data_IF_461962474917
#
_entry.id   IF_461962474917
#
_cell.length_a   1.000
_cell.length_b   1.000
_cell.length_c   1.000
_cell.angle_alpha   90.00
_cell.angle_beta   90.00
_cell.angle_gamma   90.00
#
_symmetry.space_group_name_H-M   'P 1'
#
loop_
_entity.id
_entity.type
_entity.pdbx_description
1 polymer ?
#
# COMPACT_ATOMS: atom_id res chain seq x y z
N UNK A 1 -1.52 22.10 -4.49
CA UNK A 1 -0.78 23.65 -5.50
C UNK A 1 -2.27 24.57 -5.08
N UNK A 2 -3.09 24.42 -5.04
CA UNK A 2 -4.43 25.07 -3.91
C UNK A 2 -4.29 25.00 -2.56
N UNK A 3 -4.05 24.25 -1.99
CA UNK A 3 -4.29 24.73 -0.78
C UNK A 3 -2.83 25.56 -0.01
N UNK A 4 -1.55 25.34 -1.07
CA UNK A 4 -0.35 26.18 -0.44
C UNK A 4 -0.55 27.46 -0.72
N UNK A 5 -1.53 27.88 -1.80
CA UNK A 5 -1.47 29.38 -2.52
C UNK A 5 -3.12 29.56 -1.18
N UNK A 6 -3.97 29.02 -0.68
CA UNK A 6 -4.51 29.03 0.25
C UNK A 6 -4.22 29.73 1.63
N UNK A 7 -3.27 28.80 1.73
CA UNK A 7 -2.32 29.53 3.37
C UNK A 7 -1.54 30.25 3.52
N UNK A 8 -0.60 30.65 2.05
CA UNK A 8 -0.14 31.86 1.75
C UNK A 8 -0.72 33.20 1.04
N UNK A 9 -1.79 32.92 0.62
CA UNK A 9 -2.90 34.12 0.93
C UNK A 9 -3.60 34.46 2.55
N UNK A 10 -3.85 33.35 3.17
CA UNK A 10 -4.17 33.65 4.51
C UNK A 10 -3.48 34.14 5.23
N UNK A 11 -2.07 33.92 5.01
CA UNK A 11 -0.78 34.67 5.77
C UNK A 11 -0.75 35.86 5.70
N UNK A 12 -0.60 36.26 4.68
CA UNK A 12 -0.38 37.21 3.81
C UNK A 12 -1.85 38.39 4.13
N UNK A 13 -2.80 37.73 4.22
CA UNK A 13 -4.10 38.86 4.45
C UNK A 13 -3.77 39.07 6.63
N UNK A 14 -3.43 38.16 7.14
CA UNK A 14 -3.50 38.24 8.74
C UNK A 14 -2.47 39.30 8.83
N UNK A 15 -1.17 39.23 8.05
CA UNK A 15 0.21 40.53 8.28
C UNK A 15 -0.90 41.95 8.15
N UNK A 16 -1.32 41.92 6.77
CA UNK A 16 -1.86 42.95 6.47
C UNK A 16 -3.00 43.83 7.32
N UNK A 17 -3.74 42.87 7.51
CA UNK A 17 -4.70 42.99 8.69
C UNK A 17 -4.01 43.33 10.25
N UNK A 18 -2.93 42.41 10.60
CA UNK A 18 -2.19 42.93 11.65
C UNK A 18 -1.31 44.98 11.68
N UNK A 19 -0.86 44.86 10.62
CA UNK A 19 -0.57 45.94 10.84
C UNK A 19 -0.75 46.82 10.00
N UNK A 20 -2.33 47.11 9.80
CA UNK A 20 -2.80 48.56 8.85
C UNK A 20 -4.28 48.22 9.91
N UNK A 21 -5.11 47.19 9.79
CA UNK A 21 -6.06 47.17 10.19
C UNK A 21 -6.27 47.44 11.92
N UNK A 22 -5.87 46.47 12.50
CA UNK A 22 -5.31 46.60 13.54
C UNK A 22 -4.77 48.18 14.86
N UNK A 23 -3.91 48.57 14.00
CA UNK A 23 -3.63 49.86 14.47
C UNK A 23 -3.93 50.95 13.83
N UNK A 24 -5.19 51.16 13.40
CA UNK A 24 -6.06 52.05 12.51
C UNK A 24 -7.37 51.92 13.67
N UNK A 25 -7.41 50.74 13.91
CA UNK A 25 -8.90 50.66 14.95
C UNK A 25 -8.77 50.97 16.12
N UNK A 26 -7.49 50.59 16.61
CA UNK A 26 -6.88 51.34 17.54
C UNK A 26 -6.81 53.02 17.83
N UNK A 27 -6.45 53.57 16.72
CA UNK A 27 -6.64 54.96 17.08
C UNK A 27 -8.12 55.44 16.95
N UNK A 28 -8.78 54.58 16.30
CA UNK A 28 -10.17 55.15 15.94
C UNK A 28 -10.72 55.06 17.65
N UNK A 29 -10.23 53.34 17.94
CA UNK A 29 -11.28 53.07 19.48
C UNK A 29 -10.65 53.72 20.94
N UNK A 30 -9.61 53.81 20.61
CA UNK A 30 -8.88 55.08 22.14
C UNK A 30 -8.63 56.70 21.42
N UNK A 31 -9.35 57.04 20.82
CA UNK A 31 -9.10 58.35 20.43
C UNK A 31 -9.76 59.24 21.42
N UNK A 32 -10.21 58.76 22.24
CA UNK A 32 -10.88 59.84 23.98
C UNK A 32 -9.78 59.41 24.85
N UNK A 33 -8.48 58.63 24.29
CA UNK A 33 -7.39 58.43 25.43
C UNK A 33 -7.61 57.49 26.49
N UNK A 34 -6.99 56.79 26.54
CA UNK A 34 -6.70 55.36 27.64
C UNK A 34 -6.07 56.01 28.90
N UNK A 35 -6.54 55.74 29.75
CA UNK A 35 -6.25 55.72 31.58
C UNK A 35 -5.58 54.72 31.73
N UNK A 36 -4.03 54.94 31.53
CA UNK A 36 -3.21 53.57 31.62
C UNK A 36 -2.93 53.43 33.39
N UNK A 37 -3.85 52.09 33.39
CA UNK A 37 -3.50 51.48 34.99
C UNK A 37 -2.32 50.86 34.98
N UNK A 38 -1.18 51.52 35.82
CA UNK A 38 0.36 50.38 35.17
C UNK A 38 -0.30 48.71 36.19
N UNK A 39 0.00 47.92 35.26
CA UNK A 39 -0.40 46.29 36.33
C UNK A 39 0.68 46.09 36.98
N UNK A 40 0.40 46.02 38.30
CA UNK A 40 2.09 45.51 39.41
C UNK A 40 2.47 44.12 38.81
N UNK A 41 1.88 43.37 37.68
CA UNK A 41 2.06 42.10 37.26
C UNK A 41 3.03 42.76 35.78
N UNK A 42 2.97 43.28 34.83
CA UNK A 42 3.53 44.09 34.09
C UNK A 42 5.14 44.69 34.23
N UNK A 43 5.05 45.61 35.70
CA UNK A 43 5.98 46.36 36.56
C UNK A 43 7.48 45.78 36.48
N UNK A 44 7.69 44.07 36.87
CA UNK A 44 8.93 43.73 37.38
C UNK A 44 9.40 43.05 36.15
N UNK A 45 8.12 42.81 34.90
CA UNK A 45 8.69 42.03 33.19
C UNK A 45 9.43 43.61 32.46
N UNK A 46 8.60 45.00 33.13
CA UNK A 46 9.16 46.08 32.12
C UNK A 46 10.42 46.64 32.56
N UNK A 47 11.08 46.64 34.33
CA UNK A 47 12.12 46.15 34.37
C UNK A 47 13.40 45.70 33.85
N UNK A 48 12.67 44.23 33.90
CA UNK A 48 13.49 42.85 33.51
C UNK A 48 13.89 43.45 32.03
N UNK A 49 12.87 43.56 31.03
CA UNK A 49 12.64 43.90 29.80
C UNK A 49 13.68 45.06 29.41
N UNK A 50 13.50 46.39 29.99
CA UNK A 50 14.34 47.43 30.09
C UNK A 50 16.08 47.36 30.10
N UNK A 51 16.14 46.51 31.55
CA UNK A 51 17.63 45.98 31.81
C UNK A 51 18.08 45.41 30.63
N UNK A 52 17.09 44.12 30.24
CA UNK A 52 17.90 43.36 29.32
C UNK A 52 17.76 44.22 27.80
N UNK A 53 17.24 45.08 27.01
CA UNK A 53 17.06 45.92 26.32
C UNK A 53 18.63 46.96 26.39
N UNK A 54 18.75 47.32 27.39
CA UNK A 54 20.12 48.16 27.91
C UNK A 54 21.03 47.40 27.45
N UNK A 55 21.41 46.45 27.99
CA UNK A 55 22.70 45.31 28.12
C UNK A 55 22.84 45.25 26.32
N UNK A 56 21.83 44.82 25.64
CA UNK A 56 21.61 44.60 24.30
C UNK A 56 22.26 45.24 23.30
N UNK A 57 21.66 46.43 23.78
CA UNK A 57 21.84 48.15 23.00
C UNK A 57 23.75 48.24 23.24
N UNK A 58 24.13 48.37 24.55
CA UNK A 58 25.26 48.54 25.11
C UNK A 58 26.54 47.48 24.33
N UNK A 59 25.84 45.91 24.33
CA UNK A 59 26.47 44.71 23.29
C UNK A 59 26.40 44.74 22.43
N UNK A 60 25.61 45.32 21.73
CA UNK A 60 25.12 45.17 19.83
C UNK A 60 26.10 44.60 18.86
N UNK A 61 27.55 44.33 19.12
CA UNK A 61 28.63 43.37 18.44
C UNK A 61 28.43 42.04 18.93
N UNK A 62 28.00 41.88 20.06
CA UNK A 62 28.27 40.32 20.76
C UNK A 62 26.80 39.84 20.27
N UNK A 63 25.82 40.80 20.37
CA UNK A 63 24.24 40.76 19.73
C UNK A 63 24.55 39.97 18.68
N UNK A 64 24.69 40.62 17.78
CA UNK A 64 25.25 39.92 16.06
C UNK A 64 25.87 39.32 15.91
N UNK A 65 27.15 38.99 16.54
CA UNK A 65 27.73 37.90 16.85
C UNK A 65 27.05 36.51 17.00
N UNK A 66 26.38 36.41 18.02
CA UNK A 66 25.35 35.08 19.11
C UNK A 66 24.87 34.90 17.92
N UNK A 67 23.96 36.06 17.19
CA UNK A 67 22.81 35.68 16.28
C UNK A 67 23.63 35.41 14.86
N UNK A 68 24.56 35.54 14.39
CA UNK A 68 25.46 35.23 13.62
C UNK A 68 26.09 33.69 13.68
N UNK A 69 26.39 33.51 14.91
CA UNK A 69 26.64 32.32 15.37
C UNK A 69 25.53 30.86 15.32
N UNK A 70 24.42 31.72 15.93
CA UNK A 70 23.43 30.90 15.96
C UNK A 70 22.79 30.60 14.69
N UNK A 71 23.29 31.52 13.29
CA UNK A 71 22.37 31.14 12.22
C UNK A 71 23.09 30.26 11.25
N UNK A 72 24.66 30.04 11.60
CA UNK A 72 25.99 29.62 11.01
C UNK A 72 25.47 27.85 11.32
N UNK A 73 24.72 27.40 13.06
CA UNK A 73 24.45 26.86 13.98
C UNK A 73 23.51 25.69 12.85
N UNK A 74 22.64 26.76 13.03
CA UNK A 74 21.46 26.37 12.14
C UNK A 74 21.55 26.15 10.76
N UNK A 75 22.52 27.10 10.02
CA UNK A 75 22.62 26.44 8.80
C UNK A 75 23.69 24.94 8.41
N UNK A 76 24.11 24.82 9.21
CA UNK A 76 25.17 23.41 9.24
C UNK A 76 24.44 22.58 9.96
N UNK A 77 23.69 22.68 10.38
CA UNK A 77 22.74 21.87 11.22
C UNK A 77 21.32 21.22 9.91
N UNK A 78 20.81 21.87 9.03
CA UNK A 78 20.13 22.21 7.89
C UNK A 78 20.09 20.57 7.26
N UNK A 79 21.28 20.46 6.56
CA UNK A 79 21.64 19.32 5.98
C UNK A 79 21.79 18.07 6.72
N UNK A 80 21.82 18.15 8.15
CA UNK A 80 21.35 16.55 8.84
C UNK A 80 20.21 16.60 9.31
N UNK A 81 19.43 17.35 8.49
CA UNK A 81 17.73 16.96 9.00
C UNK A 81 17.30 16.21 7.95
N UNK A 82 16.98 14.99 8.43
CA UNK A 82 16.56 13.93 7.46
C UNK A 82 15.03 14.76 6.63
N UNK A 83 14.88 14.13 5.39
CA UNK A 83 13.65 14.51 4.40
C UNK A 83 12.95 13.38 4.41
N UNK A 84 11.69 13.51 5.05
CA UNK A 84 10.60 12.18 5.00
C UNK A 84 9.62 13.01 3.98
N UNK A 85 8.75 12.43 3.26
CA UNK A 85 7.96 12.90 2.34
C UNK A 85 6.68 13.19 2.95
N UNK A 86 6.11 12.25 3.60
CA UNK A 86 5.23 12.40 4.69
C UNK A 86 5.20 11.79 5.81
N UNK A 87 5.57 12.71 7.02
CA UNK A 87 5.50 11.90 8.39
C UNK A 87 4.02 10.34 8.56
N UNK A 88 4.31 9.66 8.84
CA UNK A 88 3.56 8.48 9.14
C UNK A 88 2.22 9.21 10.50
N UNK A 89 1.59 9.17 10.50
CA UNK A 89 0.18 9.14 10.99
C UNK A 89 0.19 7.88 11.86
N UNK A 90 -0.42 8.12 13.50
CA UNK A 90 -0.58 6.93 14.04
C UNK A 90 -2.15 6.80 13.61
N UNK A 91 -2.17 5.36 13.11
CA UNK A 91 -3.85 4.90 12.37
C UNK A 91 -4.49 4.36 13.59
N UNK A 92 -3.96 3.77 14.39
CA UNK A 92 -4.57 2.78 15.71
C UNK A 92 -4.94 1.20 14.93
N UNK A 93 -4.02 1.24 13.74
CA UNK A 93 -4.20 -0.42 12.99
C UNK A 93 -3.13 -0.76 12.35
N UNK A 94 -3.24 -2.00 12.06
CA UNK A 94 -1.79 -2.44 11.36
C UNK A 94 -2.21 -3.24 10.15
N UNK A 95 -1.66 -2.77 9.18
CA UNK A 95 -1.94 -3.89 7.74
C UNK A 95 -1.23 -4.24 7.47
N UNK A 96 -0.88 -5.29 7.45
CA UNK A 96 -0.11 -6.75 7.32
C UNK A 96 -0.04 -7.59 5.75
N UNK A 97 0.92 -7.33 5.14
CA UNK A 97 0.56 -8.04 3.97
C UNK A 97 1.66 -9.39 4.01
N UNK A 98 1.03 -10.02 3.76
CA UNK A 98 1.65 -11.46 3.42
C UNK A 98 1.63 -12.19 2.33
N UNK A 99 2.61 -12.44 1.21
CA UNK A 99 2.66 -12.57 0.02
C UNK A 99 3.47 -13.77 0.14
N UNK A 100 2.61 -15.56 -0.26
CA UNK A 100 3.06 -16.41 -0.59
C UNK A 100 4.19 -17.08 -1.69
N UNK A 101 4.54 -18.50 -2.22
CA UNK A 101 5.32 -18.64 -3.39
C UNK A 101 3.77 -18.40 -4.35
N UNK A 102 4.44 -17.57 -5.89
CA UNK A 102 3.51 -17.36 -7.03
C UNK A 102 3.16 -18.57 -7.18
N UNK A 103 3.26 -19.69 -7.04
CA UNK A 103 2.62 -20.97 -6.89
C UNK A 103 1.26 -21.41 -6.58
N UNK A 104 1.10 -20.39 -4.88
CA UNK A 104 -0.27 -21.13 -4.51
C UNK A 104 -1.12 -20.82 -4.41
N UNK A 105 -2.17 -21.59 -4.55
CA UNK A 105 -3.53 -21.54 -4.87
C UNK A 105 -4.30 -20.78 -3.92
N UNK A 106 -5.43 -20.10 -4.20
CA UNK A 106 -6.21 -19.72 -3.19
C UNK A 106 -6.67 -20.26 -2.39
N UNK A 107 -6.92 -21.39 -2.19
CA UNK A 107 -7.35 -23.07 -1.47
C UNK A 107 -6.02 -22.80 -0.22
N UNK A 108 -4.86 -22.38 -0.83
CA UNK A 108 -3.62 -22.30 0.05
C UNK A 108 -3.30 -21.24 0.74
N UNK A 109 -3.65 -20.16 0.38
CA UNK A 109 -4.16 -19.01 1.16
C UNK A 109 -5.18 -18.92 2.17
N UNK A 110 -6.47 -19.65 1.95
CA UNK A 110 -7.03 -19.82 2.77
C UNK A 110 -7.30 -20.52 3.92
N UNK A 111 -5.97 -21.12 3.68
CA UNK A 111 -5.97 -22.53 4.80
C UNK A 111 -4.23 -21.71 5.75
N UNK A 112 -4.13 -20.83 5.31
CA UNK A 112 -2.85 -20.09 5.94
C UNK A 112 -3.19 -18.61 6.71
N UNK A 113 -4.23 -18.38 6.19
CA UNK A 113 -5.00 -17.00 6.80
C UNK A 113 -5.28 -17.34 8.35
N UNK A 114 -6.17 -18.57 8.92
CA UNK A 114 -6.57 -18.35 10.09
C UNK A 114 -5.63 -18.50 10.61
N UNK A 115 -4.32 -19.37 10.13
CA UNK A 115 -3.08 -19.52 11.17
C UNK A 115 -2.48 -18.02 11.62
N UNK A 116 -2.43 -17.39 10.75
CA UNK A 116 -1.50 -16.12 10.73
C UNK A 116 -2.50 -15.20 11.76
N UNK A 117 -3.88 -15.45 11.64
CA UNK A 117 -4.85 -14.47 12.39
C UNK A 117 -4.97 -15.31 13.98
N UNK A 118 -4.81 -15.90 14.06
CA UNK A 118 -4.66 -16.88 15.65
C UNK A 118 -3.19 -15.93 16.05
N UNK A 119 -2.47 -16.46 15.64
CA UNK A 119 -1.08 -16.24 15.87
C UNK A 119 -1.15 -14.68 16.16
N UNK A 120 -1.47 -13.99 15.46
CA UNK A 120 -1.23 -12.34 15.88
C UNK A 120 -2.40 -12.24 16.89
N UNK A 121 -3.23 -12.78 16.74
CA UNK A 121 -4.47 -12.37 18.13
C UNK A 121 -4.32 -12.85 19.51
N UNK A 122 -3.03 -13.68 19.57
CA UNK A 122 -1.74 -14.27 20.75
C UNK A 122 -1.69 -12.64 21.56
N UNK A 123 -1.18 -11.67 20.75
CA UNK A 123 -0.95 -9.86 21.53
C UNK A 123 -2.35 -9.50 21.99
N UNK A 124 -1.99 -9.52 23.07
CA UNK A 124 -2.45 -8.46 23.89
C UNK A 124 -3.45 -6.81 23.22
N UNK A 125 -2.22 -6.10 22.78
CA UNK A 125 -2.58 -5.09 21.57
C UNK A 125 -3.49 -5.56 20.68
N UNK A 126 -3.95 -6.75 20.42
CA UNK A 126 -4.57 -6.62 19.44
C UNK A 126 -5.87 -6.91 19.69
N UNK A 127 -7.08 -6.31 18.83
CA UNK A 127 -8.42 -6.48 19.34
C UNK A 127 -9.12 -7.64 17.98
N UNK A 128 -8.79 -7.16 16.87
CA UNK A 128 -9.44 -8.30 15.73
C UNK A 128 -8.66 -8.50 15.00
N UNK A 129 -8.58 -9.23 14.32
CA UNK A 129 -7.75 -9.55 12.93
C UNK A 129 -8.82 -10.36 11.69
N UNK A 130 -8.45 -9.19 10.73
CA UNK A 130 -9.22 -9.28 8.99
C UNK A 130 -8.53 -9.63 7.93
N UNK A 131 -8.94 -10.78 7.37
CA UNK A 131 -7.91 -11.08 6.60
C UNK A 131 -8.65 -10.99 5.12
N UNK A 132 -7.95 -10.23 3.98
CA UNK A 132 -8.81 -10.20 2.56
C UNK A 132 -7.81 -11.17 1.73
N UNK A 133 -8.48 -11.91 0.93
CA UNK A 133 -7.60 -12.53 0.27
C UNK A 133 -8.23 -12.74 -1.29
N UNK A 134 -7.44 -12.58 -2.15
CA UNK A 134 -7.46 -12.51 -3.40
C UNK A 134 -8.00 -11.68 -4.29
N UNK A 135 -8.69 -11.57 -5.16
CA UNK A 135 -9.19 -9.91 -6.00
C UNK A 135 -11.00 -9.99 -6.10
N UNK A 136 -11.82 -9.21 -5.36
CA UNK A 136 -13.17 -9.00 -6.03
C UNK A 136 -13.61 -9.41 -7.12
N UNK A 137 -14.76 -10.13 -7.80
CA UNK A 137 -15.21 -10.36 -8.42
C UNK A 137 -15.48 -8.81 -9.32
N UNK A 138 -15.84 -8.17 -8.76
CA UNK A 138 -16.23 -6.91 -9.68
C UNK A 138 -15.80 -5.68 -8.61
N UNK A 139 -15.56 -4.32 -9.21
CA UNK A 139 -14.78 -3.21 -9.01
C UNK A 139 -13.57 -3.07 -8.11
N UNK A 140 -13.09 -4.58 -7.66
CA UNK A 140 -11.64 -4.66 -6.75
C UNK A 140 -10.56 -4.09 -7.61
N UNK A 141 -9.35 -3.83 -6.47
CA UNK A 141 -7.94 -4.42 -6.75
C UNK A 141 -7.41 -4.94 -7.27
N UNK A 142 -7.05 -5.29 -8.72
CA UNK A 142 -6.37 -6.83 -8.84
C UNK A 142 -5.29 -7.34 -7.99
N UNK A 143 -5.03 -8.12 -6.88
CA UNK A 143 -4.47 -8.90 -6.32
C UNK A 143 -4.26 -10.10 -6.80
N UNK A 144 -3.16 -10.48 -6.46
CA UNK A 144 -2.93 -11.90 -7.25
C UNK A 144 -3.29 -12.88 -5.85
N UNK A 145 -3.92 -14.16 -5.98
CA UNK A 145 -4.23 -14.80 -5.24
C UNK A 145 -3.53 -15.28 -4.05
N UNK A 146 -2.24 -15.38 -4.15
CA UNK A 146 -0.84 -15.64 -3.36
C UNK A 146 -0.80 -14.45 -2.25
N UNK A 147 -1.49 -13.20 -2.13
CA UNK A 147 -1.32 -12.34 -1.49
C UNK A 147 -2.47 -12.18 -0.12
N UNK A 148 -2.23 -11.94 0.53
CA UNK A 148 -3.16 -11.94 2.09
C UNK A 148 -3.34 -10.77 2.84
N UNK A 149 -3.88 -10.08 2.72
CA UNK A 149 -4.09 -8.41 3.48
C UNK A 149 -4.63 -9.09 4.61
N UNK A 150 -3.88 -8.85 5.71
CA UNK A 150 -4.42 -8.95 6.84
C UNK A 150 -3.98 -7.38 7.87
N UNK A 151 -5.89 -7.18 8.65
CA UNK A 151 -6.16 -5.84 9.03
C UNK A 151 -6.16 -5.88 10.33
N UNK A 152 -5.27 -5.55 11.35
CA UNK A 152 -5.40 -5.49 12.47
C UNK A 152 -5.90 -4.34 13.51
N UNK A 153 -6.86 -4.62 14.04
CA UNK A 153 -7.69 -3.44 15.06
C UNK A 153 -6.88 -3.53 16.03
N UNK A 154 -5.89 -2.35 16.60
CA UNK A 154 -5.29 -2.34 18.09
C UNK A 154 -6.22 -1.60 19.01
N UNK A 155 -6.11 -2.01 20.15
CA UNK A 155 -6.82 -1.70 21.12
C UNK A 155 -6.01 0.17 21.63
N UNK A 156 -6.50 0.69 22.52
CA UNK A 156 -6.18 1.76 22.76
C UNK A 156 -4.91 1.56 23.39
N UNK A 157 -4.10 2.57 23.33
CA UNK A 157 -2.66 2.57 23.54
C UNK A 157 -2.47 2.19 25.12
N UNK A 158 -3.08 2.86 26.16
CA UNK A 158 -2.98 2.63 27.55
C UNK A 158 -3.33 1.35 28.06
N UNK A 159 -3.66 0.29 26.82
CA UNK A 159 -3.65 -1.08 27.05
C UNK A 159 -2.82 -2.00 26.68
N UNK A 160 -2.08 -1.16 25.93
CA UNK A 160 -0.55 -2.12 25.65
C UNK A 160 0.30 -2.62 26.90
N UNK A 161 0.54 -3.83 26.55
CA UNK A 161 1.42 -4.54 27.70
C UNK A 161 2.95 -4.99 27.45
N UNK A 162 2.68 -5.38 25.92
CA UNK A 162 3.92 -6.19 25.34
C UNK A 162 4.53 -4.95 24.79
N UNK A 163 4.17 -3.69 24.19
CA UNK A 163 5.03 -3.11 23.28
C UNK A 163 4.75 -1.66 23.80
N UNK A 164 5.60 -0.62 23.75
CA UNK A 164 5.22 0.74 23.88
C UNK A 164 5.06 1.71 22.60
N UNK A 165 5.57 1.03 21.39
CA UNK A 165 5.28 2.00 20.23
C UNK A 165 4.60 0.99 19.21
N UNK A 166 3.63 1.52 18.20
CA UNK A 166 3.42 0.31 17.11
C UNK A 166 4.78 0.11 16.26
N UNK A 167 6.01 0.89 16.14
CA UNK A 167 7.12 -0.31 15.70
C UNK A 167 7.50 -1.22 16.66
N UNK A 168 7.93 -1.27 17.78
CA UNK A 168 8.24 -2.31 18.66
C UNK A 168 7.07 -2.85 18.58
N UNK A 169 5.96 -3.19 18.61
CA UNK A 169 4.89 -4.27 18.45
C UNK A 169 4.94 -4.75 17.22
N UNK A 170 5.16 -4.46 16.04
CA UNK A 170 5.54 -4.87 14.78
C UNK A 170 6.70 -5.58 14.85
N UNK A 171 8.08 -5.41 15.27
CA UNK A 171 9.11 -6.01 15.45
C UNK A 171 8.97 -7.47 16.35
N UNK A 172 8.33 -7.66 16.74
CA UNK A 172 7.44 -8.85 18.42
C UNK A 172 6.63 -9.57 17.18
N UNK A 173 6.21 -8.83 16.53
CA UNK A 173 5.03 -9.69 15.71
C UNK A 173 5.97 -10.18 14.49
N UNK A 174 6.84 -9.43 14.00
CA UNK A 174 7.42 -10.03 12.81
C UNK A 174 8.27 -11.31 13.50
N UNK A 175 9.00 -11.35 14.41
CA UNK A 175 10.27 -11.97 15.10
C UNK A 175 9.15 -13.33 15.34
N UNK A 176 7.64 -13.09 15.79
CA UNK A 176 7.02 -14.30 15.81
C UNK A 176 6.43 -15.21 14.59
N UNK A 177 5.98 -14.37 13.75
CA UNK A 177 6.16 -14.53 11.94
C UNK A 177 7.26 -15.52 11.18
N UNK A 178 8.36 -15.06 11.42
CA UNK A 178 9.78 -15.37 11.17
C UNK A 178 9.83 -17.41 11.46
N UNK A 179 8.42 -18.21 12.19
CA UNK A 179 8.37 -19.27 12.19
C UNK A 179 8.09 -20.16 11.09
N UNK A 180 7.36 -19.46 10.29
CA UNK A 180 6.38 -19.57 8.69
C UNK A 180 7.60 -19.30 7.89
N UNK A 181 7.98 -20.00 6.78
CA UNK A 181 9.16 -20.08 6.62
C UNK A 181 8.90 -20.07 4.67
N UNK A 182 8.89 -19.12 4.33
CA UNK A 182 8.35 -19.39 2.94
C UNK A 182 7.58 -18.14 2.49
N UNK A 183 7.10 -17.17 3.49
CA UNK A 183 6.49 -16.25 3.38
C UNK A 183 6.94 -15.00 3.88
N UNK A 184 6.37 -14.06 3.22
CA UNK A 184 7.07 -12.80 3.02
C UNK A 184 6.57 -11.79 3.62
N UNK A 185 6.57 -11.25 4.84
CA UNK A 185 5.85 -10.30 5.44
C UNK A 185 6.06 -8.50 5.39
N UNK A 186 5.41 -7.80 4.85
CA UNK A 186 5.37 -6.30 5.03
C UNK A 186 3.87 -5.60 5.69
N UNK A 187 5.04 -4.58 6.84
CA UNK A 187 3.66 -3.93 7.73
C UNK A 187 3.64 -2.18 7.22
N UNK A 188 2.06 -2.56 7.32
CA UNK A 188 2.11 -0.44 7.03
C UNK A 188 0.72 -0.84 7.79
N UNK A 189 0.22 0.71 7.33
CA UNK A 189 -1.11 1.11 8.10
C UNK A 189 -1.83 1.52 6.79
N UNK A 190 -3.50 1.55 6.68
CA UNK A 190 -4.79 1.26 5.81
C UNK A 190 -4.19 3.10 4.71
N UNK A 191 -4.08 3.72 5.65
CA UNK A 191 -4.41 5.69 5.01
C UNK A 191 -2.70 5.62 4.81
N UNK A 192 -1.52 4.90 5.17
CA UNK A 192 -0.05 5.34 5.06
C UNK A 192 0.03 4.27 3.24
N UNK A 193 -0.32 3.64 2.98
CA UNK A 193 -0.38 2.33 2.15
C UNK A 193 -0.90 2.64 1.28
N UNK A 194 -2.66 3.75 1.29
CA UNK A 194 -2.78 3.95 -0.01
C UNK A 194 -2.50 5.28 -0.54
N UNK A 195 -1.73 6.33 0.16
CA UNK A 195 -1.07 7.55 0.29
C UNK A 195 0.22 6.83 -0.70
N UNK A 196 0.93 5.64 -0.08
CA UNK A 196 1.86 5.57 -1.15
C UNK A 196 1.77 5.00 -2.54
N UNK A 197 0.71 4.55 -2.36
CA UNK A 197 -0.10 3.89 -3.69
C UNK A 197 0.07 5.28 -4.87
N UNK A 198 -0.97 6.13 -4.22
CA UNK A 198 -1.27 6.92 -4.86
C UNK A 198 -0.29 8.22 -5.38
N UNK A 199 0.84 8.03 -4.66
CA UNK A 199 2.16 9.33 -5.25
C UNK A 199 3.33 8.08 -5.54
N UNK A 200 3.51 6.67 -5.63
CA UNK A 200 4.62 6.16 -6.27
C UNK A 200 3.84 4.49 -7.35
N UNK A 201 2.23 4.64 -7.32
CA UNK A 201 1.71 3.48 -7.68
C UNK A 201 2.00 2.20 -7.11
N UNK A 202 2.30 2.21 -6.22
CA UNK A 202 2.84 0.52 -5.48
C UNK A 202 2.48 0.78 -3.40
N UNK A 203 1.99 -0.40 -3.39
CA UNK A 203 2.29 -0.21 -1.44
C UNK A 203 3.16 -0.22 -0.89
N UNK A 204 4.45 0.20 -1.04
CA UNK A 204 5.69 0.96 -0.88
C UNK A 204 6.15 2.06 -0.39
N UNK A 205 6.40 2.38 0.48
CA UNK A 205 7.68 4.05 0.22
C UNK A 205 8.38 4.49 -0.60
N UNK A 206 8.85 3.55 -1.27
CA UNK A 206 10.33 3.54 -2.16
C UNK A 206 9.77 2.48 -3.44
N UNK A 207 9.40 2.82 -4.73
CA UNK A 207 9.37 2.17 -5.83
C UNK A 207 10.35 2.64 -6.87
N UNK A 208 11.15 1.69 -7.10
CA UNK A 208 12.11 1.60 -8.79
C UNK A 208 11.64 1.24 -9.85
N UNK A 209 10.99 1.81 -11.10
CA UNK A 209 10.48 1.06 -12.04
C UNK A 209 11.46 1.09 -13.09
N UNK A 210 10.95 -0.05 -13.29
CA UNK A 210 12.23 -1.05 -14.87
C UNK A 210 10.80 -0.80 -15.73
N UNK A 211 11.15 -0.29 -16.87
CA UNK A 211 10.74 0.10 -18.46
C UNK A 211 11.50 -1.11 -18.69
N UNK A 212 10.53 -1.61 -20.06
CA UNK A 212 10.91 -2.61 -21.60
C UNK A 212 10.22 -3.25 -22.04
N UNK A 213 9.89 -3.87 -23.34
CA UNK A 213 9.22 -4.69 -23.94
C UNK A 213 9.42 -6.16 -23.89
N UNK A 214 10.33 -6.21 -23.09
CA UNK A 214 10.58 -8.23 -22.48
C UNK A 214 10.46 -8.19 -21.29
N UNK A 215 9.51 -9.01 -21.36
CA UNK A 215 9.32 -9.64 -19.81
C UNK A 215 10.30 -10.19 -18.82
N UNK A 216 11.22 -11.27 -19.75
CA UNK A 216 12.11 -11.98 -19.06
C UNK A 216 13.45 -10.76 -19.05
N UNK A 217 13.91 -10.28 -19.88
CA UNK A 217 15.05 -9.57 -19.70
C UNK A 217 14.38 -8.61 -18.42
N UNK A 218 13.06 -8.14 -18.27
CA UNK A 218 12.78 -6.78 -16.86
C UNK A 218 12.97 -7.93 -15.65
N UNK A 219 12.53 -9.20 -15.80
CA UNK A 219 12.65 -10.61 -14.63
C UNK A 219 14.26 -10.31 -14.44
N UNK A 220 15.07 -10.70 -15.18
CA UNK A 220 16.76 -10.70 -14.93
C UNK A 220 16.94 -9.64 -14.46
N UNK A 221 16.82 -8.27 -14.66
CA UNK A 221 17.18 -6.73 -14.42
C UNK A 221 16.71 -6.33 -13.56
N UNK A 222 15.26 -7.00 -12.97
CA UNK A 222 14.55 -6.81 -12.18
C UNK A 222 14.99 -7.26 -10.58
N UNK A 223 15.72 -8.63 -10.78
CA UNK A 223 16.63 -9.47 -9.91
C UNK A 223 17.64 -8.59 -9.62
N UNK A 224 18.66 -8.32 -10.06
CA UNK A 224 19.60 -8.01 -9.95
C UNK A 224 19.65 -6.16 -9.15
N UNK A 225 18.62 -5.91 -9.47
CA UNK A 225 18.54 -4.77 -8.60
C UNK A 225 18.09 -4.87 -7.45
N UNK A 226 16.80 -5.47 -7.23
CA UNK A 226 16.73 -6.05 -6.10
C UNK A 226 17.66 -6.50 -5.04
N UNK A 227 18.65 -7.59 -5.41
CA UNK A 227 19.62 -8.10 -4.88
C UNK A 227 20.47 -6.87 -4.19
N UNK A 228 20.78 -5.83 -5.14
CA UNK A 228 21.49 -4.37 -5.14
C UNK A 228 20.39 -3.21 -3.63
N UNK A 229 19.68 -3.11 -4.04
CA UNK A 229 18.91 -2.39 -3.07
C UNK A 229 18.43 -3.58 -1.63
N UNK A 230 18.66 -4.73 -1.59
CA UNK A 230 18.47 -5.19 -0.21
C UNK A 230 19.84 -5.35 0.61
N UNK A 231 21.36 -4.84 0.27
CA UNK A 231 22.42 -4.41 0.77
C UNK A 231 22.24 -3.26 0.98
N UNK A 232 21.93 -2.12 0.79
CA UNK A 232 21.54 -0.46 1.05
C UNK A 232 21.10 -0.65 2.81
N UNK A 233 21.88 -0.51 3.50
CA UNK A 233 21.07 0.02 4.79
C UNK A 233 20.03 0.93 4.95
N UNK A 234 19.33 0.60 5.97
CA UNK A 234 17.64 1.42 5.70
C UNK A 234 16.63 0.28 4.68
N UNK A 235 17.06 0.16 3.87
CA UNK A 235 16.00 -0.56 3.21
C UNK A 235 15.80 -2.29 3.32
N UNK A 236 13.93 -2.14 3.60
CA UNK A 236 13.66 -3.18 4.25
C UNK A 236 12.18 -3.42 3.30
N UNK A 237 12.15 -4.82 3.53
CA UNK A 237 10.65 -5.33 2.46
C UNK A 237 10.97 -5.04 1.13
N UNK A 238 12.57 -5.46 0.62
CA UNK A 238 12.26 -5.47 -0.69
C UNK A 238 12.01 -6.46 -1.28
N UNK A 239 11.21 -6.49 -2.08
CA UNK A 239 10.80 -6.88 -2.86
C UNK A 239 10.42 -6.60 -4.12
N UNK A 240 10.89 -7.42 -5.42
CA UNK A 240 10.06 -7.23 -6.65
C UNK A 240 9.00 -7.62 -7.13
N UNK A 241 8.16 -6.87 -7.68
CA UNK A 241 7.08 -7.40 -8.73
C UNK A 241 6.69 -8.76 -9.04
N UNK A 242 5.96 -9.44 -8.97
CA UNK A 242 6.07 -10.93 -9.34
C UNK A 242 5.84 -11.02 -10.87
N UNK A 243 5.98 -11.15 -11.67
CA UNK A 243 5.85 -10.97 -13.55
C UNK A 243 5.72 -12.66 -14.13
N UNK A 244 6.02 -13.65 -13.05
CA UNK A 244 5.78 -15.33 -13.74
C UNK A 244 5.55 -15.70 -12.14
N UNK A 245 5.23 -17.53 -12.76
CA UNK A 245 5.03 -18.30 -11.50
C UNK A 245 3.47 -18.94 -10.98
N UNK A 246 2.48 -17.78 -11.83
CA UNK A 246 1.12 -18.17 -11.31
C UNK A 246 0.86 -19.58 -12.44
N UNK A 247 0.17 -20.14 -11.71
CA UNK A 247 -0.15 -21.77 -12.61
C UNK A 247 -1.60 -21.45 -13.43
N UNK A 248 -1.66 -21.45 -14.36
CA UNK A 248 -2.88 -20.88 -15.43
C UNK A 248 -2.78 -22.34 -15.89
N UNK A 249 -4.49 -23.00 -16.16
CA UNK A 249 -4.97 -23.70 -17.15
C UNK A 249 -5.30 -22.71 -18.47
N UNK A 250 -4.56 -23.75 -19.45
CA UNK A 250 -4.48 -23.29 -20.73
C UNK A 250 -5.14 -24.51 -21.37
N UNK A 251 -6.17 -23.58 -22.18
CA UNK A 251 -6.71 -24.51 -22.84
C UNK A 251 -7.11 -24.45 -24.77
N UNK A 252 -6.27 -24.84 -25.40
CA UNK A 252 -5.27 -24.46 -26.72
C UNK A 252 -6.66 -24.93 -27.84
N UNK A 253 -6.85 -24.42 -28.27
CA UNK A 253 -8.29 -25.20 -29.57
C UNK A 253 -7.34 -25.65 -30.46
N UNK A 254 -7.66 -27.04 -31.15
CA UNK A 254 -7.09 -27.46 -32.47
C UNK A 254 -8.11 -26.80 -33.18
N UNK A 255 -8.14 -26.22 -34.44
CA UNK A 255 -9.35 -25.75 -35.05
C UNK A 255 -9.52 -26.71 -36.46
N UNK A 256 -8.41 -27.84 -36.53
CA UNK A 256 -8.71 -28.50 -37.69
C UNK A 256 -9.76 -29.87 -36.94
N UNK A 257 -9.66 -29.98 -35.56
CA UNK A 257 -9.96 -31.18 -34.89
C UNK A 257 -11.66 -30.89 -34.50
N UNK A 258 -11.97 -29.74 -33.94
CA UNK A 258 -13.11 -28.71 -33.94
C UNK A 258 -13.59 -28.77 -35.03
N UNK A 259 -13.45 -28.53 -36.93
CA UNK A 259 -14.27 -28.61 -37.62
C UNK A 259 -14.54 -29.58 -38.13
N UNK A 260 -13.44 -31.04 -37.85
CA UNK A 260 -13.63 -32.09 -37.99
C UNK A 260 -15.26 -32.64 -37.52
N UNK A 261 -15.47 -31.91 -36.27
CA UNK A 261 -16.55 -32.41 -35.88
C UNK A 261 -17.78 -31.93 -36.02
N UNK A 262 -17.70 -30.71 -37.15
CA UNK A 262 -18.80 -29.38 -36.89
C UNK A 262 -18.96 -28.42 -35.65
N UNK A 263 -17.84 -28.17 -34.96
CA UNK A 263 -17.63 -27.32 -33.62
C UNK A 263 -17.03 -26.55 -34.24
N UNK A 264 -17.11 -25.33 -33.19
CA UNK A 264 -16.44 -23.81 -33.72
C UNK A 264 -15.74 -23.93 -32.02
N UNK A 265 -14.85 -23.26 -32.25
CA UNK A 265 -14.16 -22.49 -30.70
C UNK A 265 -14.96 -21.74 -29.87
N UNK A 266 -15.70 -21.32 -30.27
CA UNK A 266 -16.79 -20.81 -28.91
C UNK A 266 -17.60 -22.11 -28.55
N UNK A 267 -18.00 -22.85 -29.38
CA UNK A 267 -18.57 -24.00 -28.47
C UNK A 267 -17.74 -24.72 -27.47
N UNK A 268 -16.42 -24.85 -27.67
CA UNK A 268 -15.18 -25.45 -27.12
C UNK A 268 -15.17 -24.49 -25.49
N UNK A 269 -14.96 -23.17 -25.79
CA UNK A 269 -14.68 -22.12 -24.53
C UNK A 269 -16.12 -21.77 -24.24
N UNK A 270 -17.36 -22.01 -24.38
CA UNK A 270 -18.42 -22.10 -23.91
C UNK A 270 -18.86 -23.02 -22.43
N UNK A 271 -17.97 -24.56 -22.85
CA UNK A 271 -18.06 -25.35 -21.78
C UNK A 271 -17.01 -25.21 -21.13
N UNK A 272 -15.38 -24.71 -21.18
CA UNK A 272 -14.74 -24.83 -20.84
C UNK A 272 -15.18 -23.57 -19.69
N UNK A 273 -15.66 -22.32 -20.39
CA UNK A 273 -16.71 -21.05 -19.31
C UNK A 273 -17.23 -20.84 -18.38
N UNK A 274 -18.28 -21.97 -18.88
CA UNK A 274 -19.61 -21.91 -18.49
C UNK A 274 -19.12 -23.35 -16.94
N UNK A 275 -18.61 -24.56 -17.73
CA UNK A 275 -18.42 -26.07 -17.09
C UNK A 275 -17.20 -25.78 -15.60
N UNK A 276 -16.14 -24.82 -16.14
CA UNK A 276 -15.01 -24.54 -14.76
C UNK A 276 -15.34 -23.27 -14.22
N UNK A 277 -15.58 -22.33 -14.90
CA UNK A 277 -15.78 -21.08 -14.26
C UNK A 277 -17.12 -21.02 -13.73
N UNK A 278 -18.26 -21.44 -14.27
CA UNK A 278 -19.70 -21.41 -13.70
C UNK A 278 -20.51 -20.40 -14.34
N UNK A 279 -21.69 -20.11 -14.14
CA UNK A 279 -23.01 -19.38 -14.56
C UNK A 279 -23.97 -19.24 -13.83
N UNK A 280 -24.08 -17.70 -13.82
CA UNK A 280 -25.68 -17.33 -12.63
C UNK A 280 -26.50 -18.08 -13.62
N UNK A 281 -27.21 -18.51 -12.81
CA UNK A 281 -28.86 -19.58 -13.23
C UNK A 281 -30.06 -18.41 -13.11
N UNK A 282 -29.43 -17.76 -11.90
CA UNK A 282 -30.34 -16.31 -11.95
C UNK A 282 -30.46 -16.24 -10.09
N UNK A 283 -31.44 -15.20 -9.89
CA UNK A 283 -31.00 -14.82 -8.15
C UNK A 283 -31.87 -15.06 -7.23
N UNK A 284 -31.60 -14.91 -5.75
CA UNK A 284 -32.64 -15.04 -5.15
C UNK A 284 -32.99 -13.78 -4.02
N UNK A 285 -33.80 -13.05 -4.53
CA UNK A 285 -33.88 -11.65 -3.57
C UNK A 285 -34.66 -11.77 -2.18
N UNK A 286 -34.07 -11.37 -1.33
CA UNK A 286 -34.23 -11.96 0.14
C UNK A 286 -34.30 -10.21 0.70
N UNK A 287 -35.18 -9.13 0.62
CA UNK A 287 -35.26 -8.12 1.29
C UNK A 287 -34.41 -7.65 0.34
N UNK A 288 -33.39 -6.99 0.83
CA UNK A 288 -32.55 -5.95 0.51
C UNK A 288 -31.27 -6.98 0.04
N UNK A 289 -30.53 -7.89 0.67
CA UNK A 289 -30.33 -9.14 0.28
C UNK A 289 -30.40 -9.45 -1.19
N UNK A 290 -29.15 -9.89 -2.12
CA UNK A 290 -29.28 -10.54 -3.77
C UNK A 290 -28.10 -11.61 -3.23
N UNK A 291 -28.60 -13.15 -3.79
CA UNK A 291 -27.78 -13.68 -3.69
C UNK A 291 -27.72 -14.56 -5.34
N UNK A 292 -26.73 -14.54 -5.74
CA UNK A 292 -26.80 -15.48 -7.19
C UNK A 292 -26.96 -16.76 -7.14
N UNK A 293 -27.93 -17.67 -7.72
CA UNK A 293 -27.44 -18.97 -8.06
C UNK A 293 -26.44 -19.14 -8.91
N UNK A 294 -25.14 -19.78 -9.03
CA UNK A 294 -24.53 -19.88 -9.37
C UNK A 294 -23.98 -21.47 -9.79
N UNK A 295 -24.21 -22.48 -11.10
CA UNK A 295 -24.18 -23.06 -11.47
C UNK A 295 -22.64 -23.52 -12.55
N UNK A 296 -21.87 -24.63 -11.47
CA UNK A 296 -20.64 -25.19 -12.26
C UNK A 296 -20.68 -26.29 -11.93
N UNK A 297 -19.54 -27.54 -12.44
CA UNK A 297 -18.86 -28.47 -12.76
C UNK A 297 -18.43 -28.54 -11.01
N UNK A 298 -18.94 -29.82 -10.32
CA UNK A 298 -18.10 -30.53 -9.03
C UNK A 298 -16.77 -29.87 -9.05
N UNK A 299 -16.22 -29.71 -8.09
CA UNK A 299 -14.80 -29.65 -7.60
C UNK A 299 -14.03 -31.13 -8.39
N UNK A 300 -14.11 -32.01 -8.06
CA UNK A 300 -13.72 -32.99 -8.40
C UNK A 300 -13.50 -33.35 -10.06
N UNK A 301 -13.99 -32.77 -10.58
CA UNK A 301 -13.75 -32.45 -12.35
C UNK A 301 -13.47 -31.28 -12.92
N UNK A 302 -12.51 -30.56 -11.88
CA UNK A 302 -12.25 -29.16 -12.25
C UNK A 302 -10.66 -29.31 -12.06
N UNK A 303 -10.35 -30.17 -11.34
CA UNK A 303 -9.11 -29.67 -10.64
C UNK A 303 -7.74 -30.06 -11.31
N UNK A 304 -7.57 -31.02 -12.16
CA UNK A 304 -6.64 -31.57 -12.82
C UNK A 304 -6.60 -31.56 -14.32
N UNK A 305 -5.68 -31.04 -15.01
CA UNK A 305 -5.89 -30.88 -16.62
C UNK A 305 -6.47 -32.08 -17.39
N UNK A 306 -5.94 -33.30 -16.57
CA UNK A 306 -6.62 -34.67 -17.66
C UNK A 306 -7.95 -35.16 -17.14
N UNK A 307 -8.55 -34.41 -16.00
CA UNK A 307 -10.22 -34.63 -15.49
C UNK A 307 -10.88 -33.69 -16.71
N UNK A 308 -10.15 -32.36 -16.58
CA UNK A 308 -10.72 -31.37 -17.62
C UNK A 308 -10.83 -31.49 -18.90
N UNK A 309 -9.81 -32.23 -19.35
CA UNK A 309 -9.54 -32.84 -21.21
C UNK A 309 -10.83 -33.85 -21.27
N UNK A 310 -10.85 -34.78 -19.99
CA UNK A 310 -12.68 -35.59 -20.47
C UNK A 310 -13.81 -34.79 -20.39
N UNK A 311 -13.90 -33.70 -20.15
CA UNK A 311 -15.20 -33.20 -19.84
C UNK A 311 -15.63 -33.48 -22.00
N UNK A 312 -17.08 -33.10 -21.75
CA UNK A 312 -18.16 -33.50 -22.74
C UNK A 312 -18.17 -32.81 -23.67
N UNK A 313 -18.28 -32.85 -25.03
CA UNK A 313 -18.60 -31.79 -25.66
C UNK A 313 -20.13 -32.11 -26.56
N UNK A 314 -21.57 -32.13 -26.88
CA UNK A 314 -22.12 -32.56 -27.70
C UNK A 314 -21.76 -31.92 -29.29
N UNK A 315 -21.72 -32.44 -30.25
CA UNK A 315 -21.68 -31.67 -31.74
C UNK A 315 -22.84 -31.82 -32.18
N UNK A 316 -23.08 -31.10 -32.95
CA UNK A 316 -24.34 -30.41 -33.77
C UNK A 316 -24.78 -31.70 -34.48
N UNK A 317 -24.26 -32.64 -34.78
CA UNK A 317 -24.31 -34.07 -35.30
C UNK A 317 -25.47 -35.02 -33.79
N UNK A 318 -25.07 -34.33 -32.68
CA UNK A 318 -25.76 -35.46 -31.70
C UNK A 318 -24.67 -36.26 -31.03
N UNK A 319 -23.31 -36.57 -31.86
CA UNK A 319 -22.64 -37.04 -31.03
C UNK A 319 -21.59 -36.53 -29.93
N UNK A 320 -20.67 -36.68 -29.02
CA UNK A 320 -20.25 -36.55 -27.99
C UNK A 320 -18.65 -36.68 -27.74
N UNK A 321 -17.76 -35.63 -27.95
CA UNK A 321 -16.55 -35.93 -28.29
C UNK A 321 -15.66 -35.21 -26.62
N UNK A 322 -14.40 -35.50 -26.18
CA UNK A 322 -13.98 -35.12 -25.04
C UNK A 322 -12.89 -33.64 -25.51
N UNK A 323 -13.13 -32.88 -24.16
CA UNK A 323 -12.51 -31.35 -24.41
C UNK A 323 -10.96 -32.18 -25.26
N UNK A 324 -10.08 -32.97 -24.95
CA UNK A 324 -8.92 -33.42 -25.14
C UNK A 324 -8.63 -34.42 -26.66
N UNK A 325 -9.94 -34.27 -27.62
CA UNK A 325 -10.01 -34.73 -28.70
C UNK A 325 -9.68 -33.74 -29.49
N UNK A 326 -10.48 -32.24 -28.73
CA UNK A 326 -10.53 -30.81 -29.87
C UNK A 326 -9.52 -29.76 -29.40
N UNK A 327 -9.25 -29.97 -28.02
CA UNK A 327 -8.29 -28.93 -28.04
C UNK A 327 -6.64 -29.72 -26.91
N UNK A 328 -5.92 -29.21 -26.47
CA UNK A 328 -4.68 -29.30 -25.37
C UNK A 328 -5.07 -28.74 -24.26
N UNK A 329 -5.08 -29.71 -22.98
CA UNK A 329 -5.45 -28.86 -21.59
C UNK A 329 -3.95 -28.92 -21.09
N UNK A 330 -3.67 -28.14 -20.34
CA UNK A 330 -2.08 -28.14 -19.77
C UNK A 330 -2.05 -26.75 -18.85
N UNK A 331 -0.80 -27.23 -17.58
CA UNK A 331 -0.68 -26.55 -16.90
C UNK A 331 0.70 -25.31 -17.23
N UNK A 332 0.68 -23.97 -17.49
CA UNK A 332 1.39 -23.42 -17.90
C UNK A 332 2.25 -22.22 -16.66
N UNK A 333 2.97 -21.75 -16.79
CA UNK A 333 3.66 -20.64 -16.13
C UNK A 333 3.31 -19.10 -16.58
N UNK A 334 2.21 -18.90 -15.99
CA UNK A 334 1.84 -17.21 -16.73
C UNK A 334 2.40 -15.87 -15.57
N UNK A 335 2.55 -14.76 -16.69
CA UNK A 335 1.88 -13.64 -15.40
C UNK A 335 0.85 -13.41 -14.81
N UNK A 336 0.39 -13.21 -13.40
CA UNK A 336 -0.06 -12.69 -12.65
C UNK A 336 -1.05 -11.41 -12.95
N UNK A 337 -0.33 -10.61 -13.64
CA UNK A 337 -0.35 -9.09 -13.94
C UNK A 337 0.69 -8.67 -15.19
N UNK A 338 0.23 -8.06 -16.19
CA UNK A 338 1.08 -7.42 -16.62
C UNK A 338 1.05 -6.10 -17.00
N UNK A 339 1.51 -5.21 -15.97
CA UNK A 339 1.78 -3.87 -15.70
C UNK A 339 2.25 -2.67 -16.75
N UNK A 340 1.01 -1.49 -17.06
CA UNK A 340 2.01 -0.49 -17.94
C UNK A 340 1.65 0.58 -17.53
N UNK A 341 2.75 1.61 -17.77
CA UNK A 341 2.76 3.41 -17.36
C UNK A 341 2.91 3.63 -18.71
N UNK A 342 2.08 4.69 -19.12
CA UNK A 342 2.31 5.33 -20.51
C UNK A 342 2.34 4.28 -21.78
N UNK A 343 1.72 3.14 -21.70
CA UNK A 343 1.90 2.56 -22.92
C UNK A 343 3.12 1.63 -22.41
N UNK A 344 4.02 1.54 -21.88
CA UNK A 344 5.10 0.99 -21.93
C UNK A 344 5.29 0.20 -20.55
N UNK A 345 5.50 -1.58 -21.00
CA UNK A 345 5.33 -2.36 -19.51
C UNK A 345 6.64 -2.19 -18.66
N UNK A 346 5.86 -2.47 -17.51
CA UNK A 346 6.70 -1.95 -16.48
C UNK A 346 7.09 -3.04 -15.39
N UNK A 347 8.16 -3.43 -14.25
CA UNK A 347 7.74 -3.83 -13.17
C UNK A 347 8.25 -2.90 -12.16
N UNK A 348 7.94 -3.24 -11.16
CA UNK A 348 8.51 -2.32 -10.16
C UNK A 348 9.43 -3.42 -8.56
N UNK A 349 10.46 -2.74 -8.56
CA UNK A 349 11.18 -3.08 -6.76
C UNK A 349 10.04 -2.02 -6.66
N UNK A 350 10.40 -2.76 -4.85
CA UNK A 350 9.44 -1.78 -4.12
C UNK A 350 11.17 -2.11 -2.65
N UNK A 351 10.13 -1.05 -1.79
CA UNK A 351 11.10 -1.46 -0.74
C UNK A 351 10.73 -0.05 0.44
N UNK A 352 10.35 -0.49 1.51
CA UNK A 352 9.94 0.67 3.05
C UNK A 352 11.78 1.25 3.32
N UNK A 353 11.50 1.78 4.24
CA UNK A 353 12.57 2.18 4.87
C UNK A 353 12.09 2.31 6.07
N UNK A 354 13.64 2.26 7.11
CA UNK A 354 13.48 1.60 8.03
C UNK A 354 14.51 2.28 9.22
N UNK A 355 14.94 3.09 10.24
CA UNK A 355 15.87 3.47 10.80
C UNK A 355 16.85 4.79 10.21
N UNK A 356 16.12 4.67 8.91
CA UNK A 356 16.98 6.00 8.52
C UNK A 356 15.89 6.62 7.37
N UNK A 357 16.62 8.31 6.92
CA UNK A 357 15.25 8.88 6.35
C UNK A 357 15.72 8.85 4.97
N UNK A 358 14.42 8.51 4.11
CA UNK A 358 14.30 8.39 2.90
C UNK A 358 15.53 8.80 2.33
N UNK A 359 15.72 10.38 1.94
CA UNK A 359 16.62 11.02 1.19
C UNK A 359 17.46 10.67 1.41
N UNK A 360 18.72 10.08 2.51
CA UNK A 360 19.57 9.11 2.61
C UNK A 360 19.93 7.41 2.15
N UNK A 361 18.50 7.12 1.86
CA UNK A 361 18.17 5.63 1.46
C UNK A 361 18.30 5.59 -0.44
N UNK A 362 17.77 7.18 -0.88
CA UNK A 362 18.07 7.14 -2.28
C UNK A 362 19.32 8.00 -2.76
N UNK A 363 20.06 8.60 -2.17
CA UNK A 363 21.10 9.12 -2.35
C UNK A 363 22.51 7.63 -2.50
#
# INVERSE_FOLDING_TARGET
QPMAVSIMLAIISAVIVALVVVPALCVYLFAKGVTVKQSIILKPIDMLYQRALQKALQAKRSVLAIAGLLLIVAAVMLPKLGTEFVPELEEGTINLRVTLAPSASLETAISVAPKLEAMLLEFNEVEYALSRIGRAEVGGDPEPVNNIEIYLGLKPHEQWVNAKTRVELQQLMEAKLEQFPGLLFNFSQPIATRVDELLSGVKAQLAIKLFGSDLAVLSEKGQQIEQLVQQIPGAKDVAMEQIGGEAQLIVKPNRLALSRFGLSVADLMDVVQHGIGGQSAGQIINANERYDIYVRIAQSYRQNPSVIADLRLRTPAGAIVRVGDVADVQIESGAPQVRRDDVQRRIVIQANVQGRDMGSVVA
#
